data_IF_965259359147
#
_entry.id   IF_965259359147
#
_cell.length_a   1.000
_cell.length_b   1.000
_cell.length_c   1.000
_cell.angle_alpha   90.00
_cell.angle_beta   90.00
_cell.angle_gamma   90.00
#
_symmetry.space_group_name_H-M   'P 1'
#
loop_
_entity.id
_entity.type
_entity.pdbx_description
1 polymer ?
#
# COMPACT_ATOMS: atom_id res chain seq x y z
N UNK A 1 -16.48 16.14 -48.24
CA UNK A 1 -15.04 15.63 -48.32
C UNK A 1 -14.07 16.73 -47.90
N UNK A 2 -14.46 17.76 -47.63
CA UNK A 2 -13.30 19.25 -46.98
C UNK A 2 -12.82 19.57 -46.28
N UNK A 3 -13.28 18.89 -44.94
CA UNK A 3 -13.16 19.52 -43.45
C UNK A 3 -11.78 18.74 -43.19
N UNK A 4 -11.02 18.20 -43.40
CA UNK A 4 -10.09 16.95 -43.17
C UNK A 4 -8.78 17.83 -43.14
N UNK A 5 -8.39 18.56 -44.29
CA UNK A 5 -7.46 19.16 -44.25
C UNK A 5 -7.02 20.56 -44.22
N UNK A 6 -8.29 21.23 -43.32
CA UNK A 6 -8.46 22.43 -42.85
C UNK A 6 -7.45 22.50 -41.73
N UNK A 7 -6.67 23.47 -41.90
CA UNK A 7 -5.77 23.44 -40.68
C UNK A 7 -6.10 23.60 -39.01
N UNK A 8 -7.04 23.90 -39.42
CA UNK A 8 -7.73 24.23 -38.15
C UNK A 8 -8.02 22.57 -37.43
N UNK A 9 -8.53 21.86 -37.90
CA UNK A 9 -9.12 20.67 -37.96
C UNK A 9 -8.06 19.35 -37.43
N UNK A 10 -6.90 19.88 -38.30
CA UNK A 10 -5.26 18.65 -38.35
C UNK A 10 -5.16 19.17 -36.27
N UNK A 11 -4.99 20.60 -35.88
CA UNK A 11 -4.73 21.44 -35.05
C UNK A 11 -5.54 21.11 -33.80
N UNK A 12 -6.77 20.98 -33.85
CA UNK A 12 -7.78 20.62 -33.02
C UNK A 12 -8.03 18.89 -32.80
N UNK A 13 -7.24 17.82 -33.64
CA UNK A 13 -7.05 17.05 -33.63
C UNK A 13 -5.97 16.26 -32.78
N UNK A 14 -5.05 17.21 -33.28
CA UNK A 14 -3.88 16.92 -32.85
C UNK A 14 -3.86 17.12 -31.28
N UNK A 15 -4.49 18.32 -30.70
CA UNK A 15 -4.76 18.47 -28.94
C UNK A 15 -5.83 17.37 -28.82
N UNK A 16 -7.00 16.88 -29.39
CA UNK A 16 -7.23 15.75 -28.74
C UNK A 16 -6.37 14.55 -28.65
N UNK A 17 -5.65 14.15 -29.43
CA UNK A 17 -4.46 12.70 -29.58
C UNK A 17 -4.06 13.29 -28.05
N UNK A 18 -3.18 14.30 -28.10
CA UNK A 18 -2.42 14.78 -26.94
C UNK A 18 -3.11 14.67 -25.62
N UNK A 19 -4.66 15.23 -25.67
CA UNK A 19 -5.04 14.99 -24.15
C UNK A 19 -5.64 13.86 -23.61
N UNK A 20 -5.78 12.79 -24.59
CA UNK A 20 -5.93 11.40 -24.02
C UNK A 20 -5.06 10.64 -23.60
N UNK A 21 -4.16 11.04 -23.18
CA UNK A 21 -2.32 10.29 -23.11
C UNK A 21 -2.72 8.88 -22.75
N UNK A 22 -2.58 8.72 -24.60
CA UNK A 22 -1.97 7.06 -25.24
C UNK A 22 -1.09 7.02 -25.56
N UNK A 23 -0.74 5.88 -25.45
CA UNK A 23 0.95 5.35 -26.08
C UNK A 23 0.62 5.67 -27.17
N UNK A 24 1.80 5.32 -27.95
CA UNK A 24 1.82 5.63 -29.28
C UNK A 24 1.08 4.67 -29.80
N UNK A 25 1.20 3.51 -30.04
CA UNK A 25 0.77 2.25 -31.24
C UNK A 25 -1.15 2.68 -30.59
N UNK A 26 -1.44 3.08 -30.08
CA UNK A 26 -3.46 3.13 -29.82
C UNK A 26 -3.40 4.65 -30.07
N UNK A 27 -2.28 5.46 -30.85
CA UNK A 27 -2.26 6.74 -31.12
C UNK A 27 -2.65 6.53 -32.61
N UNK A 28 -1.51 5.63 -32.80
CA UNK A 28 -1.44 5.55 -34.66
C UNK A 28 -2.79 4.46 -34.84
N UNK A 29 -3.37 4.10 -33.91
CA UNK A 29 -5.22 2.94 -34.39
C UNK A 29 -5.81 3.90 -34.45
N UNK A 30 -5.76 5.41 -33.56
CA UNK A 30 -6.83 6.06 -33.79
C UNK A 30 -6.48 6.86 -35.14
N UNK A 31 -5.67 7.15 -35.42
CA UNK A 31 -4.94 7.99 -36.51
C UNK A 31 -5.69 7.37 -37.68
N UNK A 32 -5.99 5.99 -38.01
CA UNK A 32 -6.02 5.44 -38.84
C UNK A 32 -7.72 5.15 -38.80
N UNK A 33 -8.62 5.81 -38.00
CA UNK A 33 -10.11 5.54 -38.14
C UNK A 33 -10.87 6.13 -39.69
N UNK A 34 -11.81 5.91 -39.56
CA UNK A 34 -12.29 6.88 -41.31
C UNK A 34 -12.81 8.14 -40.16
N UNK A 35 -12.92 8.98 -41.55
CA UNK A 35 -13.24 10.92 -41.49
C UNK A 35 -13.98 10.62 -40.47
N UNK A 36 -15.20 10.03 -40.67
CA UNK A 36 -16.57 9.96 -39.95
C UNK A 36 -15.98 10.28 -38.54
N UNK A 37 -15.69 8.69 -38.14
CA UNK A 37 -15.55 8.52 -36.54
C UNK A 37 -14.49 9.70 -36.19
N UNK A 38 -13.60 10.07 -36.80
CA UNK A 38 -12.69 11.38 -36.41
C UNK A 38 -13.78 12.34 -36.10
N UNK A 39 -14.84 13.02 -37.02
CA UNK A 39 -15.69 13.88 -36.61
C UNK A 39 -16.42 13.71 -35.13
N UNK A 40 -16.70 12.68 -35.23
CA UNK A 40 -17.75 12.42 -34.10
C UNK A 40 -17.34 12.32 -32.80
N UNK A 41 -15.57 11.94 -32.82
CA UNK A 41 -14.76 12.11 -31.53
C UNK A 41 -14.22 13.57 -31.53
N UNK A 42 -13.95 14.18 -32.67
CA UNK A 42 -13.72 15.91 -32.08
C UNK A 42 -15.26 16.50 -31.61
N UNK A 43 -16.22 16.25 -32.19
CA UNK A 43 -17.08 16.62 -31.58
C UNK A 43 -17.47 16.59 -30.48
N UNK A 44 -17.38 15.05 -29.57
CA UNK A 44 -17.49 14.30 -28.48
C UNK A 44 -16.59 15.06 -27.92
N UNK A 45 -15.78 15.54 -28.04
CA UNK A 45 -14.45 16.31 -27.45
C UNK A 45 -14.81 17.44 -27.06
N UNK A 46 -14.97 18.48 -28.21
CA UNK A 46 -15.81 19.86 -27.95
C UNK A 46 -16.50 19.87 -26.58
N UNK A 47 -17.65 18.97 -26.96
CA UNK A 47 -19.05 18.74 -25.53
C UNK A 47 -18.48 18.54 -24.58
N UNK A 48 -17.24 17.63 -24.54
CA UNK A 48 -16.50 17.49 -23.17
C UNK A 48 -16.59 18.45 -22.00
N UNK A 49 -16.94 19.32 -20.88
CA UNK A 49 -16.65 20.76 -20.52
C UNK A 49 -16.87 19.32 -19.04
N UNK A 50 -15.35 19.51 -18.34
CA UNK A 50 -15.60 18.84 -17.19
C UNK A 50 -16.56 19.18 -15.49
N UNK A 51 -17.65 18.56 -14.81
CA UNK A 51 -18.37 19.08 -14.39
C UNK A 51 -18.16 20.31 -12.99
N UNK A 52 -16.47 20.19 -12.84
CA UNK A 52 -16.10 21.30 -11.92
C UNK A 52 -14.69 21.27 -12.36
N UNK A 53 -14.01 22.56 -12.02
CA UNK A 53 -12.49 22.68 -12.24
C UNK A 53 -11.43 21.80 -11.64
N UNK A 54 -10.42 22.06 -11.46
CA UNK A 54 -9.02 21.12 -10.90
C UNK A 54 -9.29 21.64 -9.35
N UNK A 55 -9.00 23.06 -9.39
CA UNK A 55 -8.94 24.40 -8.57
C UNK A 55 -9.98 23.81 -7.43
N UNK A 56 -11.48 23.38 -7.82
CA UNK A 56 -12.42 23.63 -7.11
C UNK A 56 -12.70 22.19 -6.04
N UNK A 57 -11.78 21.03 -6.73
CA UNK A 57 -11.24 19.74 -5.76
C UNK A 57 -10.69 19.83 -5.32
N UNK A 58 -9.53 20.59 -5.41
CA UNK A 58 -8.24 20.97 -4.07
C UNK A 58 -8.69 21.52 -3.46
N UNK A 59 -9.50 22.85 -3.52
CA UNK A 59 -9.91 23.47 -2.31
C UNK A 59 -10.93 22.45 -1.40
N UNK A 60 -11.50 22.00 -1.92
CA UNK A 60 -12.61 20.50 -0.92
C UNK A 60 -11.66 19.76 -0.32
N UNK A 61 -10.65 19.04 -0.83
CA UNK A 61 -10.36 18.25 -0.31
C UNK A 61 -8.64 19.08 0.77
N UNK A 62 -8.35 20.16 0.47
CA UNK A 62 -8.03 21.26 1.16
C UNK A 62 -9.02 21.50 2.77
N UNK A 63 -10.34 21.32 2.56
CA UNK A 63 -10.73 22.05 3.59
C UNK A 63 -11.52 20.57 4.43
N UNK A 64 -11.18 19.37 4.23
CA UNK A 64 -12.01 17.92 4.35
C UNK A 64 -11.28 18.30 6.23
N UNK A 65 -12.31 17.76 6.85
CA UNK A 65 -12.31 17.74 8.25
C UNK A 65 -11.80 16.31 8.87
N UNK A 66 -10.75 15.98 8.93
CA UNK A 66 -10.60 14.44 9.68
C UNK A 66 -11.19 14.31 11.22
N UNK A 67 -11.70 13.64 11.49
CA UNK A 67 -12.45 14.23 13.15
C UNK A 67 -11.21 14.69 14.06
N UNK A 68 -11.87 16.09 14.50
CA UNK A 68 -11.68 16.47 15.51
C UNK A 68 -12.88 16.71 16.79
N UNK A 69 -13.51 15.47 16.66
CA UNK A 69 -14.76 15.31 17.27
C UNK A 69 -14.78 14.79 18.40
N UNK A 70 -13.75 14.21 18.85
CA UNK A 70 -13.75 13.86 20.62
C UNK A 70 -14.12 15.11 21.60
N UNK A 71 -13.68 16.35 20.93
CA UNK A 71 -14.14 17.45 22.13
C UNK A 71 -15.72 18.28 21.75
N UNK A 72 -15.99 17.61 20.92
CA UNK A 72 -17.82 18.08 20.94
C UNK A 72 -18.57 17.13 20.72
N UNK A 73 -19.88 17.72 21.65
CA UNK A 73 -20.64 16.24 21.80
C UNK A 73 -21.68 15.88 20.71
N UNK A 74 -21.61 16.53 19.97
CA UNK A 74 -22.58 15.99 18.21
C UNK A 74 -20.83 15.41 17.26
N UNK A 75 -20.10 14.03 17.16
CA UNK A 75 -19.67 14.15 16.04
C UNK A 75 -20.20 13.66 15.28
N UNK A 76 -20.04 14.90 13.83
CA UNK A 76 -21.23 14.90 12.28
C UNK A 76 -20.55 13.44 11.88
N UNK A 77 -21.64 12.40 11.57
CA UNK A 77 -21.56 11.37 10.80
C UNK A 77 -21.19 11.83 9.48
N UNK A 78 -21.00 12.90 8.97
CA UNK A 78 -21.47 13.57 7.44
C UNK A 78 -20.09 14.02 7.48
N UNK A 79 -18.63 14.42 8.42
CA UNK A 79 -17.52 14.42 7.62
C UNK A 79 -16.67 13.50 7.09
N UNK A 80 -16.64 12.39 7.46
CA UNK A 80 -16.33 11.08 6.85
C UNK A 80 -16.96 10.90 5.12
N UNK A 81 -18.37 10.55 5.59
CA UNK A 81 -18.76 10.71 4.37
C UNK A 81 -18.94 11.70 3.17
N UNK A 82 -18.42 12.81 3.64
CA UNK A 82 -18.18 14.04 2.42
C UNK A 82 -16.82 13.72 2.02
N UNK A 83 -15.75 13.89 2.54
CA UNK A 83 -14.62 13.06 2.39
C UNK A 83 -14.81 12.02 1.48
N UNK A 84 -14.90 10.82 2.21
CA UNK A 84 -15.20 9.83 0.72
C UNK A 84 -15.92 10.33 -0.60
N UNK A 85 -17.19 10.99 -0.39
CA UNK A 85 -17.90 11.67 -1.78
C UNK A 85 -16.59 12.08 -2.63
N UNK A 86 -15.99 14.07 -2.28
CA UNK A 86 -14.70 14.68 -2.77
C UNK A 86 -14.05 13.66 -3.77
N UNK A 87 -13.47 12.70 -2.72
CA UNK A 87 -12.12 11.66 -2.92
C UNK A 87 -12.47 10.90 -4.16
N UNK A 88 -13.98 10.65 -4.25
CA UNK A 88 -14.70 9.49 -5.19
C UNK A 88 -14.73 10.47 -6.66
N UNK A 89 -15.46 11.81 -6.15
CA UNK A 89 -15.45 12.76 -7.67
C UNK A 89 -14.05 12.83 -8.07
N UNK A 90 -13.07 12.99 -6.74
CA UNK A 90 -11.64 13.79 -7.49
C UNK A 90 -10.99 12.76 -8.08
N UNK A 91 -11.35 11.31 -7.85
CA UNK A 91 -10.62 10.32 -8.33
C UNK A 91 -11.26 9.95 -9.96
N UNK A 92 -12.65 10.08 -9.70
CA UNK A 92 -13.52 9.98 -11.03
C UNK A 92 -12.68 11.51 -12.38
N UNK A 93 -12.53 11.78 -12.02
CA UNK A 93 -12.29 13.60 -12.64
C UNK A 93 -11.17 13.26 -13.00
N UNK A 94 -10.02 12.78 -12.11
CA UNK A 94 -8.71 12.18 -12.95
C UNK A 94 -8.30 11.46 -13.73
N UNK A 95 -9.20 10.32 -13.72
CA UNK A 95 -9.09 9.15 -14.31
C UNK A 95 -9.76 9.71 -16.00
N UNK A 96 -11.30 10.33 -16.10
CA UNK A 96 -11.54 10.36 -16.76
C UNK A 96 -12.03 11.80 -18.02
N UNK A 97 -11.30 13.06 -16.91
CA UNK A 97 -11.03 14.11 -17.80
C UNK A 97 -10.03 14.44 -18.72
N UNK A 98 -9.58 15.01 -19.59
CA UNK A 98 -8.67 15.40 -20.73
C UNK A 98 -7.37 15.55 -19.54
N UNK A 99 -6.06 14.94 -20.16
CA UNK A 99 -4.58 15.06 -19.23
C UNK A 99 -5.00 17.09 -18.53
N UNK A 100 -5.16 17.25 -19.43
CA UNK A 100 -4.77 19.20 -19.03
C UNK A 100 -5.72 19.16 -17.95
N UNK A 101 -6.83 18.74 -17.42
CA UNK A 101 -7.30 18.61 -15.85
C UNK A 101 -6.37 18.47 -14.77
N UNK A 102 -5.93 17.11 -15.14
CA UNK A 102 -4.51 16.88 -14.35
C UNK A 102 -3.50 17.36 -13.97
N UNK A 103 -3.00 17.84 -15.19
CA UNK A 103 -2.23 19.30 -15.27
C UNK A 103 -2.76 20.50 -14.40
N UNK A 104 -3.96 20.96 -14.53
CA UNK A 104 -4.52 21.90 -13.61
C UNK A 104 -4.37 21.26 -12.04
N UNK A 105 -4.90 20.24 -11.89
CA UNK A 105 -4.62 19.98 -10.36
C UNK A 105 -3.37 19.50 -9.73
N UNK A 106 -2.42 19.28 -10.28
CA UNK A 106 -1.20 18.75 -10.22
C UNK A 106 -0.60 20.63 -10.20
N UNK A 107 -1.10 21.19 -10.93
CA UNK A 107 -0.63 22.96 -10.41
C UNK A 107 -0.92 23.80 -9.35
N UNK A 108 -2.13 22.97 -8.70
CA UNK A 108 -2.95 23.71 -7.50
C UNK A 108 -2.26 22.63 -6.30
N UNK A 109 -1.28 22.39 -6.15
CA UNK A 109 -0.66 21.36 -5.30
C UNK A 109 -1.29 20.79 -4.99
N UNK A 110 -2.59 19.57 -6.07
CA UNK A 110 -3.10 19.03 -5.78
C UNK A 110 -2.71 17.53 -5.20
N UNK A 111 -1.61 16.99 -5.41
CA UNK A 111 -0.63 16.19 -5.19
C UNK A 111 -0.22 16.66 -3.27
N UNK A 112 0.14 17.43 -3.39
CA UNK A 112 1.14 17.87 -1.93
C UNK A 112 -0.44 17.51 -0.74
N UNK A 113 -1.67 17.93 -1.20
CA UNK A 113 -3.17 18.04 -0.43
C UNK A 113 -3.70 16.51 -0.38
N UNK A 114 -3.41 16.28 -1.44
CA UNK A 114 -3.54 14.26 -1.33
C UNK A 114 -2.92 13.98 -0.37
N UNK A 115 -1.86 13.84 -0.44
CA UNK A 115 -0.64 13.31 0.56
C UNK A 115 -0.77 13.90 2.05
N UNK A 116 -1.43 15.33 1.70
CA UNK A 116 -1.22 15.61 3.78
C UNK A 116 -2.89 15.29 3.95
N UNK A 117 -3.34 14.98 3.41
CA UNK A 117 -5.14 14.36 3.39
C UNK A 117 -4.54 12.77 3.85
N UNK A 118 -3.93 12.29 3.26
CA UNK A 118 -3.78 11.11 4.17
C UNK A 118 -2.45 10.63 5.51
N UNK A 119 -1.71 11.47 5.63
CA UNK A 119 -1.22 11.64 6.54
C UNK A 119 -1.70 12.42 7.27
N UNK A 120 -2.52 12.93 7.46
CA UNK A 120 -3.78 13.21 8.85
C UNK A 120 -4.61 12.18 9.18
N UNK A 121 -5.26 11.61 7.95
CA UNK A 121 -5.89 10.56 8.28
C UNK A 121 -5.01 9.18 9.34
N UNK A 122 -4.29 8.77 8.42
CA UNK A 122 -3.29 7.83 8.61
C UNK A 122 -2.47 8.04 10.92
N UNK A 123 -2.01 9.44 10.76
CA UNK A 123 -1.98 10.00 12.11
C UNK A 123 -2.62 10.58 13.04
N UNK A 124 -3.68 10.20 13.04
CA UNK A 124 -5.13 10.29 13.84
C UNK A 124 -4.74 9.76 15.10
N UNK A 125 -4.10 8.84 14.99
CA UNK A 125 -3.37 7.56 15.73
C UNK A 125 -2.79 8.42 17.15
N UNK A 126 -2.63 9.55 17.06
CA UNK A 126 -1.16 9.91 18.00
C UNK A 126 -2.09 11.40 18.97
N UNK A 127 -3.45 11.55 19.28
CA UNK A 127 -4.44 12.71 19.58
C UNK A 127 -5.42 12.00 20.34
N UNK A 128 -5.71 10.76 20.65
CA UNK A 128 -6.48 10.37 21.54
C UNK A 128 -5.58 9.91 22.21
N UNK A 129 -5.50 10.68 23.79
CA UNK A 129 -4.97 10.50 24.85
C UNK A 129 -5.18 9.12 25.54
N UNK A 130 -4.02 8.68 26.02
CA UNK A 130 -3.51 7.86 27.09
C UNK A 130 -2.25 9.09 27.45
N UNK A 131 -2.73 9.58 28.50
CA UNK A 131 -1.88 10.51 29.64
C UNK A 131 -0.87 9.89 30.09
N UNK A 132 0.48 10.86 30.08
CA UNK A 132 1.72 9.96 30.33
C UNK A 132 1.61 10.12 31.71
N UNK A 133 1.18 8.73 31.88
CA UNK A 133 1.96 7.75 33.27
C UNK A 133 3.15 7.95 33.23
N UNK A 134 4.17 9.21 33.81
CA UNK A 134 5.41 8.71 34.44
C UNK A 134 5.48 6.89 34.75
N UNK A 135 6.28 6.17 34.29
CA UNK A 135 7.10 5.65 34.77
C UNK A 135 9.11 5.56 34.34
N UNK A 136 9.46 6.53 35.35
CA UNK A 136 10.74 6.04 34.74
C UNK A 136 11.48 4.88 34.52
N UNK A 137 12.08 4.88 33.44
CA UNK A 137 12.91 3.68 32.70
C UNK A 137 14.16 4.50 33.38
N UNK A 138 14.85 3.72 34.42
CA UNK A 138 16.53 3.98 34.52
C UNK A 138 16.76 3.87 33.50
N UNK A 139 18.42 4.02 32.64
CA UNK A 139 19.18 3.10 31.53
C UNK A 139 20.34 2.37 32.45
N UNK A 140 20.31 0.98 31.77
CA UNK A 140 21.47 0.27 32.71
C UNK A 140 21.58 -0.45 31.31
N UNK A 141 22.72 -0.10 30.72
CA UNK A 141 23.95 -0.57 30.05
C UNK A 141 24.58 -1.68 31.47
N UNK A 142 25.28 -2.90 31.08
CA UNK A 142 26.43 -2.59 30.56
C UNK A 142 27.07 -3.30 29.66
N UNK A 143 28.08 -2.65 28.90
CA UNK A 143 29.02 -2.97 27.74
C UNK A 143 30.22 -4.30 28.71
N UNK A 144 30.80 -5.61 28.73
CA UNK A 144 31.55 -5.57 28.57
C UNK A 144 31.88 -7.20 28.44
N UNK A 145 32.98 -7.32 27.19
CA UNK A 145 33.61 -8.66 26.53
C UNK A 145 34.47 -9.19 26.96
N UNK A 146 34.66 -10.51 27.28
CA UNK A 146 35.97 -11.74 27.41
C UNK A 146 36.12 -12.04 28.42
N UNK A 147 36.27 -13.23 28.46
CA UNK A 147 37.31 -14.44 28.88
C UNK A 147 36.71 -15.30 30.34
N UNK A 148 36.49 -16.03 30.48
CA UNK A 148 37.64 -17.45 30.81
C UNK A 148 36.58 -18.40 31.71
N UNK A 149 36.58 -19.95 31.19
CA UNK A 149 36.55 -21.13 32.34
C UNK A 149 37.21 -21.05 33.23
N UNK A 150 36.34 -21.82 34.61
CA UNK A 150 36.78 -22.54 35.14
C UNK A 150 36.28 -23.06 36.35
N UNK A 151 35.71 -24.43 36.44
CA UNK A 151 35.35 -24.62 38.00
C UNK A 151 34.53 -24.85 39.28
N UNK A 152 33.97 -25.81 39.46
CA UNK A 152 33.47 -26.07 40.77
C UNK A 152 32.04 -25.92 41.67
N UNK A 153 31.34 -26.78 41.06
CA UNK A 153 30.31 -27.91 42.31
C UNK A 153 30.34 -26.85 43.93
N UNK A 154 28.92 -26.73 44.51
CA UNK A 154 27.70 -27.28 44.36
C UNK A 154 26.94 -26.75 45.46
N UNK A 155 25.78 -27.21 45.21
CA UNK A 155 25.16 -27.39 46.32
C UNK A 155 23.59 -27.48 45.69
N UNK A 156 23.00 -29.01 45.70
CA UNK A 156 21.82 -29.49 45.82
C UNK A 156 20.85 -28.93 46.82
N UNK A 157 19.80 -28.97 46.36
CA UNK A 157 18.33 -29.22 47.03
C UNK A 157 16.70 -28.91 46.39
N UNK A 158 16.99 -30.49 46.21
CA UNK A 158 15.23 -30.91 45.65
C UNK A 158 14.47 -30.68 46.90
N UNK A 159 12.97 -30.20 46.74
CA UNK A 159 11.62 -30.47 46.71
C UNK A 159 10.82 -30.50 45.31
N UNK A 160 10.50 -31.50 45.22
CA UNK A 160 9.31 -32.35 44.41
C UNK A 160 8.11 -32.54 45.68
N UNK A 161 6.71 -32.08 44.92
CA UNK A 161 5.67 -32.44 45.38
C UNK A 161 4.77 -32.55 43.87
N UNK A 162 3.98 -33.97 44.02
CA UNK A 162 3.42 -34.67 43.59
C UNK A 162 1.70 -33.77 42.66
N UNK A 163 1.29 -34.68 41.11
CA UNK A 163 -0.01 -34.42 41.14
C UNK A 163 -0.34 -36.04 41.64
N UNK A 164 -2.17 -35.75 41.32
CA UNK A 164 -2.45 -36.27 40.32
C UNK A 164 -4.20 -35.71 39.64
N UNK A 165 -4.48 -36.19 38.22
CA UNK A 165 -5.71 -36.17 37.62
C UNK A 165 -5.96 -34.70 36.84
N UNK A 166 -6.07 -34.60 36.01
CA UNK A 166 -6.28 -35.14 34.34
C UNK A 166 -8.16 -35.38 34.67
N UNK A 167 -8.64 -34.40 33.85
CA UNK A 167 -9.30 -34.61 33.16
C UNK A 167 -8.98 -33.96 31.32
N UNK A 168 -9.00 -34.67 30.70
CA UNK A 168 -9.07 -33.86 28.71
C UNK A 168 -9.93 -33.79 28.04
N UNK A 169 -9.78 -33.05 27.01
CA UNK A 169 -10.37 -33.26 26.24
C UNK A 169 -9.38 -32.39 25.10
N UNK A 170 -7.57 -32.68 24.78
CA UNK A 170 -7.05 -32.67 23.53
C UNK A 170 -7.01 -34.22 23.58
N UNK A 171 -7.16 -34.67 22.32
CA UNK A 171 -7.30 -35.83 21.29
C UNK A 171 -6.21 -35.33 19.98
N UNK A 172 -5.10 -35.83 19.92
CA UNK A 172 -4.42 -36.79 19.53
C UNK A 172 -4.37 -36.89 18.07
N UNK A 173 -3.67 -36.97 17.63
CA UNK A 173 -1.93 -36.38 16.76
C UNK A 173 -1.91 -36.35 15.26
N UNK A 174 -0.90 -36.48 14.72
CA UNK A 174 0.26 -36.60 14.95
C UNK A 174 1.04 -35.69 13.87
N UNK A 175 2.09 -35.14 13.59
CA UNK A 175 2.96 -34.59 12.97
C UNK A 175 4.52 -33.85 13.61
N UNK A 176 5.56 -33.80 13.37
CA UNK A 176 6.59 -32.86 14.57
C UNK A 176 6.94 -31.90 13.07
N UNK A 177 6.85 -30.33 13.75
CA UNK A 177 7.34 -29.40 12.99
C UNK A 177 7.36 -28.45 14.49
N UNK A 178 8.31 -27.75 14.19
CA UNK A 178 8.77 -26.90 15.34
C UNK A 178 9.39 -25.43 14.09
N UNK A 179 7.76 -25.27 14.59
CA UNK A 179 8.02 -23.34 13.67
C UNK A 179 6.91 -22.87 14.49
N UNK A 180 6.83 -21.06 14.51
CA UNK A 180 5.80 -19.98 14.36
C UNK A 180 5.30 -19.99 15.57
N UNK A 181 5.82 -19.83 16.71
CA UNK A 181 5.00 -19.70 17.86
C UNK A 181 5.92 -18.55 19.09
N UNK A 182 6.68 -17.95 18.46
CA UNK A 182 8.10 -16.47 18.60
C UNK A 182 7.82 -15.73 18.34
N UNK A 183 7.66 -15.31 17.45
CA UNK A 183 7.14 -13.68 16.92
C UNK A 183 5.80 -13.34 18.26
N UNK A 184 6.55 -12.55 19.34
CA UNK A 184 5.49 -12.27 20.45
C UNK A 184 4.57 -11.28 19.19
N UNK A 185 3.15 -11.26 19.29
CA UNK A 185 2.51 -10.34 18.79
C UNK A 185 2.67 -8.85 19.03
N UNK A 186 2.94 -8.50 17.61
CA UNK A 186 3.41 -7.01 17.22
C UNK A 186 1.93 -7.05 17.54
N UNK A 187 1.80 -5.75 18.45
CA UNK A 187 0.05 -5.29 18.66
C UNK A 187 -0.67 -4.96 17.34
N UNK A 188 -1.19 -5.78 16.89
CA UNK A 188 -2.34 -5.42 15.48
C UNK A 188 -2.50 -3.95 15.46
N UNK A 189 -1.71 -3.47 14.90
CA UNK A 189 -2.33 -1.78 14.69
C UNK A 189 -3.43 -2.35 13.39
N UNK A 190 -4.50 -2.47 13.65
CA UNK A 190 -5.39 -2.55 12.47
C UNK A 190 -5.88 -1.25 13.32
N UNK A 191 -5.75 -0.49 12.02
CA UNK A 191 -6.73 0.86 12.28
C UNK A 191 -8.10 0.39 13.54
N UNK A 192 -8.02 0.92 14.67
CA UNK A 192 -9.45 0.42 15.49
C UNK A 192 -9.53 1.74 16.25
N UNK A 193 -10.75 1.77 15.41
CA UNK A 193 -11.69 3.34 16.07
C UNK A 193 -11.88 4.73 14.86
N UNK A 194 -11.69 4.04 13.97
CA UNK A 194 -11.74 5.15 12.81
C UNK A 194 -13.05 4.87 11.86
N UNK A 195 -13.97 5.84 11.65
CA UNK A 195 -15.14 5.15 11.49
C UNK A 195 -15.31 4.75 9.96
N UNK A 196 -15.94 4.00 9.25
CA UNK A 196 -16.01 3.07 8.43
C UNK A 196 -16.00 4.43 7.15
N UNK A 197 -16.60 5.41 7.02
CA UNK A 197 -16.52 6.55 6.00
C UNK A 197 -15.31 6.51 5.90
N UNK A 198 -14.86 7.10 7.28
CA UNK A 198 -13.32 7.42 6.86
C UNK A 198 -12.13 6.31 6.26
N UNK A 199 -12.60 5.68 6.47
CA UNK A 199 -11.34 4.42 6.10
C UNK A 199 -11.61 4.28 4.62
N UNK A 200 -12.95 4.64 4.15
CA UNK A 200 -13.19 4.38 2.67
C UNK A 200 -13.08 5.75 1.81
N UNK A 201 -12.74 6.83 2.75
CA UNK A 201 -12.35 7.93 1.96
C UNK A 201 -10.94 7.62 1.99
N UNK A 202 -10.26 6.88 2.64
CA UNK A 202 -8.70 6.56 2.40
C UNK A 202 -8.44 5.54 1.04
N UNK A 203 -9.32 4.52 0.96
CA UNK A 203 -9.54 4.20 -0.08
C UNK A 203 -9.36 4.64 -1.28
N UNK A 204 -10.56 5.73 -1.37
CA UNK A 204 -10.83 6.76 -2.69
C UNK A 204 -9.02 7.34 -2.39
N UNK A 205 -8.35 7.90 -1.97
CA UNK A 205 -7.38 8.46 -1.85
C UNK A 205 -6.34 7.78 -2.21
N UNK A 206 -6.34 6.27 -2.32
CA UNK A 206 -5.13 5.66 -3.00
C UNK A 206 -5.52 5.37 -4.45
N UNK A 207 -7.05 5.42 -5.14
CA UNK A 207 -7.34 5.57 -6.01
C UNK A 207 -7.02 6.82 -6.98
N UNK A 208 -7.38 7.95 -6.35
CA UNK A 208 -6.70 9.09 -6.66
C UNK A 208 -5.07 8.49 -7.27
N UNK A 209 -4.33 8.17 -6.64
CA UNK A 209 -2.88 7.96 -6.25
C UNK A 209 -2.39 7.23 -7.89
N UNK A 210 -3.42 6.19 -7.78
CA UNK A 210 -3.45 5.16 -9.13
C UNK A 210 -3.50 5.84 -10.28
N UNK A 211 -4.93 6.99 -10.12
CA UNK A 211 -4.67 7.80 -11.19
C UNK A 211 -3.82 8.84 -11.87
N UNK A 212 -3.15 9.54 -11.00
CA UNK A 212 -1.75 10.36 -11.12
C UNK A 212 -0.51 9.16 -11.09
N UNK A 213 -0.80 8.25 -10.79
CA UNK A 213 0.75 7.29 -11.24
C UNK A 213 0.64 6.91 -13.49
N UNK A 214 -0.72 6.78 -13.22
CA UNK A 214 -0.90 6.13 -14.48
C UNK A 214 -0.83 7.33 -15.89
N UNK A 215 -0.78 8.39 -15.18
CA UNK A 215 -0.18 9.74 -15.85
C UNK A 215 1.06 10.04 -16.15
N UNK A 216 1.66 10.30 -17.09
CA UNK A 216 3.24 10.90 -16.92
C UNK A 216 3.53 12.05 -16.22
N UNK A 217 3.16 12.79 -16.41
CA UNK A 217 3.86 13.92 -15.23
C UNK A 217 2.83 13.73 -13.80
N UNK A 218 2.39 13.14 -12.90
CA UNK A 218 1.30 12.90 -12.07
C UNK A 218 2.24 11.58 -11.65
N UNK A 219 2.61 10.95 -12.78
CA UNK A 219 3.83 9.58 -12.09
C UNK A 219 5.25 10.26 -11.74
N UNK A 220 5.92 10.96 -12.39
CA UNK A 220 7.00 11.89 -12.36
C UNK A 220 6.84 12.59 -10.69
N UNK A 221 5.79 13.48 -10.70
CA UNK A 221 5.38 14.37 -9.46
C UNK A 221 5.04 13.56 -8.08
N UNK A 222 4.65 12.09 -8.31
CA UNK A 222 4.85 11.45 -7.16
C UNK A 222 5.75 10.71 -7.01
N UNK A 223 6.79 10.41 -7.69
CA UNK A 223 7.96 10.37 -7.45
C UNK A 223 9.20 10.78 -7.10
N UNK A 224 8.97 12.22 -7.57
CA UNK A 224 9.60 13.06 -6.77
C UNK A 224 9.15 13.97 -5.53
N UNK A 225 8.14 13.63 -5.42
CA UNK A 225 7.47 14.07 -4.07
C UNK A 225 8.22 13.43 -2.77
N UNK A 226 8.52 13.78 -1.77
CA UNK A 226 9.20 13.30 -0.80
C UNK A 226 8.80 12.46 0.16
N UNK A 227 7.25 12.81 0.21
CA UNK A 227 6.58 11.89 1.05
C UNK A 227 5.52 10.90 0.55
N UNK A 228 5.44 10.88 -1.05
CA UNK A 228 3.85 10.06 -1.46
C UNK A 228 3.74 8.96 -1.41
N UNK A 229 5.44 8.49 -1.96
CA UNK A 229 5.17 6.95 -1.98
C UNK A 229 5.57 6.40 -0.30
N UNK A 230 5.57 6.71 0.35
CA UNK A 230 5.66 7.06 2.14
C UNK A 230 4.17 6.99 2.22
N UNK A 231 3.61 7.92 1.86
CA UNK A 231 2.42 7.60 2.46
C UNK A 231 1.18 6.21 2.00
N UNK A 232 1.77 6.40 0.05
CA UNK A 232 1.24 5.31 -0.52
C UNK A 232 1.29 3.85 0.17
N UNK A 233 2.66 3.99 1.08
CA UNK A 233 2.95 2.72 2.02
C UNK A 233 2.32 1.99 2.87
N UNK A 234 2.25 3.09 3.98
CA UNK A 234 1.40 3.37 4.96
C UNK A 234 -0.25 2.95 4.79
N UNK A 235 -0.69 3.45 3.58
CA UNK A 235 -1.97 2.73 3.50
C UNK A 235 -2.08 1.35 3.57
N UNK A 236 -1.19 -0.04 3.52
CA UNK A 236 -0.81 -1.26 4.31
C UNK A 236 -1.58 -1.31 4.95
N UNK A 237 -1.63 -0.31 6.48
CA UNK A 237 -2.40 -0.44 7.63
C UNK A 237 -4.10 -0.78 7.45
N UNK A 238 -4.14 -0.14 6.77
CA UNK A 238 -5.86 -0.11 6.02
C UNK A 238 -6.38 -1.83 6.36
N UNK A 239 -7.62 -1.90 7.07
CA UNK A 239 -7.80 -3.09 7.16
C UNK A 239 -8.55 -3.54 6.35
N UNK A 240 -9.25 -3.12 4.98
CA UNK A 240 -9.64 -3.93 3.88
C UNK A 240 -8.40 -4.87 2.63
N UNK A 241 -8.24 -5.96 2.71
CA UNK A 241 -7.42 -6.40 1.44
C UNK A 241 -7.46 -5.61 0.08
N UNK A 242 -9.11 -5.48 -0.24
CA UNK A 242 -8.82 -4.46 -1.36
C UNK A 242 -7.93 -3.49 -1.65
N UNK A 243 -7.95 -2.33 -0.51
CA UNK A 243 -7.18 -1.83 -0.11
C UNK A 243 -5.69 -1.63 -0.44
N UNK A 244 -5.15 -3.01 0.44
CA UNK A 244 -3.78 -3.21 0.21
C UNK A 244 -3.49 -3.74 -1.41
N UNK A 245 -4.12 -4.60 -1.63
CA UNK A 245 -4.13 -5.09 -3.03
C UNK A 245 -3.70 -3.75 -3.70
N UNK A 246 -4.46 -2.99 -4.30
CA UNK A 246 -4.13 -2.04 -4.72
C UNK A 246 -2.92 -1.08 -4.39
N UNK A 247 -2.66 -0.66 -2.40
CA UNK A 247 -1.49 -0.10 -2.66
C UNK A 247 0.09 -1.29 -3.34
N UNK A 248 -0.13 -2.36 -2.95
CA UNK A 248 0.88 -3.32 -3.33
C UNK A 248 0.44 -3.24 -4.68
N UNK A 249 0.05 -3.40 -5.65
CA UNK A 249 -0.01 -3.12 -7.48
C UNK A 249 0.52 -1.58 -7.43
N UNK A 250 0.65 -0.66 -6.87
CA UNK A 250 0.92 0.68 -6.90
C UNK A 250 2.46 0.73 -6.54
N UNK A 251 2.92 0.03 -5.49
CA UNK A 251 4.72 0.04 -5.08
C UNK A 251 5.18 -0.86 -6.01
N UNK A 252 4.27 -1.88 -6.77
CA UNK A 252 4.70 -2.92 -7.62
C UNK A 252 5.18 -2.14 -8.51
N UNK A 253 4.18 -1.00 -9.28
CA UNK A 253 4.28 -0.42 -10.40
C UNK A 253 5.97 0.24 -10.21
N UNK A 254 5.94 1.52 -8.96
CA UNK A 254 6.90 1.86 -8.74
C UNK A 254 8.46 1.62 -8.54
N UNK A 255 8.47 0.33 -8.24
CA UNK A 255 9.48 -0.33 -8.05
C UNK A 255 10.56 -1.15 -9.85
N UNK A 256 9.31 -1.06 -10.24
CA UNK A 256 9.92 -1.08 -11.32
C UNK A 256 10.49 0.28 -12.45
N UNK A 257 10.27 1.66 -11.86
CA UNK A 257 10.75 2.85 -12.59
C UNK A 257 11.99 2.79 -12.15
N UNK A 258 12.68 3.36 -13.00
CA UNK A 258 14.35 3.77 -12.97
C UNK A 258 14.59 4.63 -11.65
N UNK A 259 15.45 3.89 -10.46
CA UNK A 259 15.53 4.43 -9.14
C UNK A 259 14.67 4.00 -7.98
N UNK A 260 13.08 4.05 -8.81
CA UNK A 260 12.09 3.39 -8.06
C UNK A 260 11.99 2.09 -6.84
N UNK A 261 12.66 0.97 -7.26
CA UNK A 261 13.67 0.03 -6.32
C UNK A 261 13.76 0.24 -5.01
N UNK A 262 14.68 1.71 -5.39
CA UNK A 262 15.49 2.35 -4.08
C UNK A 262 14.45 3.28 -2.98
N UNK A 263 13.59 4.02 -3.54
CA UNK A 263 12.32 4.65 -2.95
C UNK A 263 11.46 4.03 -2.49
N UNK A 264 11.06 2.59 -3.20
CA UNK A 264 10.04 1.51 -2.51
C UNK A 264 10.59 0.96 -0.86
N UNK A 265 12.11 0.59 -1.09
CA UNK A 265 12.64 -0.14 0.24
C UNK A 265 13.03 1.74 1.15
N UNK A 266 13.25 2.54 0.40
CA UNK A 266 13.12 3.58 1.84
C UNK A 266 11.95 4.03 2.39
N UNK A 267 11.12 3.40 1.32
CA UNK A 267 9.33 3.81 1.81
C UNK A 267 8.90 2.56 3.45
N UNK A 268 9.46 1.51 3.32
CA UNK A 268 9.60 0.41 4.09
C UNK A 268 10.28 0.48 5.56
N UNK A 269 11.22 1.09 5.05
CA UNK A 269 12.09 1.38 6.28
C UNK A 269 11.82 2.50 6.84
N UNK A 270 10.78 3.38 6.14
CA UNK A 270 10.27 4.37 7.33
C UNK A 270 8.66 3.88 7.63
N UNK A 271 8.17 2.57 6.65
CA UNK A 271 7.16 1.68 7.17
C UNK A 271 7.51 1.42 8.47
N UNK A 272 8.18 0.44 8.65
CA UNK A 272 9.28 0.48 10.01
C UNK A 272 9.34 0.96 10.92
N UNK A 273 9.38 2.27 10.76
CA UNK A 273 9.70 3.10 12.18
C UNK A 273 8.51 3.67 12.38
N UNK A 274 7.35 4.18 11.55
CA UNK A 274 6.39 5.31 11.61
C UNK A 274 5.16 3.79 12.51
N UNK A 275 5.54 2.44 12.23
CA UNK A 275 4.69 1.60 12.76
C UNK A 275 5.55 0.48 13.92
N UNK A 276 6.02 0.50 14.13
CA UNK A 276 7.20 -0.32 15.07
C UNK A 276 7.68 -1.57 14.92
N UNK A 277 8.07 -1.98 13.56
CA UNK A 277 7.74 -3.36 13.22
C UNK A 277 9.92 -3.09 13.60
N UNK A 278 9.95 -4.41 14.18
CA UNK A 278 10.93 -4.87 14.62
C UNK A 278 11.83 -5.36 13.22
N UNK A 279 11.76 -5.97 12.30
CA UNK A 279 12.25 -6.02 10.88
C UNK A 279 10.94 -5.55 10.07
N UNK A 280 11.90 -5.09 8.62
CA UNK A 280 10.70 -4.51 7.53
C UNK A 280 10.38 -5.46 6.67
N UNK A 281 8.79 -5.33 6.46
CA UNK A 281 8.17 -6.17 6.02
C UNK A 281 7.35 -7.21 7.03
N UNK A 282 7.69 -6.96 8.06
CA UNK A 282 7.01 -8.37 9.30
C UNK A 282 5.46 -8.19 9.46
N UNK A 283 4.70 -6.47 9.38
CA UNK A 283 3.24 -7.05 9.03
C UNK A 283 2.78 -7.43 7.83
N UNK A 284 3.52 -6.99 6.76
CA UNK A 284 2.68 -7.24 5.06
C UNK A 284 3.76 -8.57 5.04
N UNK A 285 4.37 -9.25 5.73
CA UNK A 285 4.17 -11.16 5.33
C UNK A 285 3.22 -11.95 6.57
N UNK A 286 3.15 -10.73 7.92
CA UNK A 286 1.58 -11.53 8.87
C UNK A 286 0.42 -11.06 7.75
N UNK A 287 0.37 -10.38 7.15
CA UNK A 287 -1.07 -10.21 6.56
C UNK A 287 -0.91 -10.80 5.41
N UNK A 288 0.08 -11.81 4.31
CA UNK A 288 -0.10 -12.54 3.63
C UNK A 288 -0.26 -13.69 4.78
N UNK A 289 0.37 -14.01 5.59
CA UNK A 289 0.17 -15.59 6.32
C UNK A 289 -1.12 -15.85 6.64
N UNK A 290 -1.32 -14.92 7.52
CA UNK A 290 -3.31 -14.95 8.06
C UNK A 290 -3.91 -14.97 7.54
N UNK A 291 -3.50 -14.22 5.99
CA UNK A 291 -4.66 -14.43 5.05
C UNK A 291 -5.25 -15.51 4.44
N UNK A 292 -4.42 -16.44 4.46
CA UNK A 292 -4.70 -17.70 4.16
C UNK A 292 -5.57 -18.43 4.59
N UNK A 293 -5.63 -18.33 6.09
CA UNK A 293 -6.45 -19.34 7.31
C UNK A 293 -7.32 -18.21 7.48
N UNK A 294 -7.82 -16.95 6.23
CA UNK A 294 -9.40 -16.60 6.12
C UNK A 294 -10.44 -17.63 6.14
N UNK A 295 -11.40 -17.49 6.52
CA UNK A 295 -12.67 -17.78 6.05
C UNK A 295 -13.23 -17.79 4.36
N UNK A 296 -13.68 -18.81 3.58
CA UNK A 296 -13.95 -18.72 2.27
C UNK A 296 -14.50 -17.41 1.92
N UNK A 297 -15.43 -17.02 2.75
CA UNK A 297 -16.49 -15.72 2.29
C UNK A 297 -15.39 -14.58 2.35
N UNK A 298 -14.13 -14.52 3.14
CA UNK A 298 -13.53 -13.30 4.05
C UNK A 298 -12.13 -13.15 2.66
N UNK A 299 -12.23 -14.06 1.77
CA UNK A 299 -10.32 -14.81 1.35
C UNK A 299 -10.27 -14.25 0.11
N UNK A 300 -9.12 -13.23 -0.31
CA UNK A 300 -9.19 -12.78 -1.56
C UNK A 300 -8.01 -13.01 -2.47
N UNK A 301 -8.41 -13.68 -3.57
CA UNK A 301 -7.47 -14.42 -4.38
C UNK A 301 -6.27 -13.18 -4.76
N UNK A 302 -7.32 -11.98 -4.81
CA UNK A 302 -6.25 -10.80 -5.80
C UNK A 302 -5.52 -10.72 -4.58
N UNK A 303 -5.50 -10.72 -3.38
CA UNK A 303 -4.52 -9.57 -2.33
C UNK A 303 -3.20 -10.91 -2.15
N UNK A 304 -3.71 -12.25 -2.44
CA UNK A 304 -2.46 -13.39 -2.18
C UNK A 304 -1.62 -12.85 -3.52
N UNK A 305 -2.03 -12.41 -5.17
CA UNK A 305 -1.24 -12.67 -6.00
C UNK A 305 -0.62 -11.24 -5.83
N UNK A 306 -1.35 -10.12 -5.54
CA UNK A 306 -0.59 -9.05 -5.40
C UNK A 306 0.96 -8.84 -3.92
N UNK A 307 0.78 -9.79 -3.13
CA UNK A 307 1.60 -10.06 -2.17
C UNK A 307 2.80 -10.70 -3.02
N UNK A 308 2.38 -11.91 -3.43
CA UNK A 308 3.57 -12.71 -4.26
C UNK A 308 4.15 -11.83 -4.98
N UNK A 309 3.13 -11.02 -6.12
CA UNK A 309 4.06 -10.23 -7.15
C UNK A 309 4.86 -9.22 -6.61
N UNK A 310 4.26 -8.20 -5.48
CA UNK A 310 5.44 -7.55 -5.14
C UNK A 310 6.49 -7.97 -4.10
N UNK A 311 6.34 -9.48 -3.79
CA UNK A 311 7.39 -10.02 -3.28
C UNK A 311 8.41 -10.02 -4.22
N UNK A 312 8.29 -10.72 -5.18
CA UNK A 312 9.37 -11.52 -6.26
C UNK A 312 9.92 -9.96 -7.14
N UNK A 313 8.92 -8.83 -7.02
CA UNK A 313 9.59 -7.44 -7.82
C UNK A 313 10.07 -6.79 -6.97
N UNK A 314 10.54 -6.75 -5.60
CA UNK A 314 11.32 -6.31 -4.57
C UNK A 314 12.40 -7.09 -4.61
N UNK A 315 12.94 -8.31 -4.97
CA UNK A 315 14.03 -8.89 -4.23
C UNK A 315 14.47 -9.17 -5.96
N UNK A 316 13.85 -9.25 -6.75
CA UNK A 316 14.43 -9.65 -8.06
C UNK A 316 14.49 -8.01 -9.17
N UNK A 317 13.93 -7.41 -8.91
CA UNK A 317 14.15 -6.30 -9.78
C UNK A 317 15.33 -5.09 -9.47
N UNK A 318 16.16 -5.71 -8.59
CA UNK A 318 17.24 -4.94 -8.00
C UNK A 318 18.29 -5.58 -9.07
N UNK A 319 19.43 -4.35 -9.68
CA UNK A 319 20.84 -5.04 -10.14
C UNK A 319 21.51 -5.15 -10.01
N UNK A 320 21.65 -5.17 -8.31
CA UNK A 320 22.63 -5.13 -7.40
C UNK A 320 21.84 -6.68 -6.58
N UNK A 321 23.12 -7.53 -7.33
CA UNK A 321 23.21 -9.10 -6.76
C UNK A 321 23.23 -8.99 -5.15
N UNK A 322 23.89 -8.33 -4.50
CA UNK A 322 23.91 -8.66 -2.81
C UNK A 322 23.28 -8.28 -2.09
N UNK A 323 22.50 -6.54 -2.95
CA UNK A 323 21.43 -6.68 -2.38
C UNK A 323 19.88 -7.72 -2.76
N UNK A 324 20.00 -8.12 -3.23
CA UNK A 324 18.99 -9.38 -4.06
C UNK A 324 18.91 -10.28 -2.93
N UNK A 325 20.34 -11.42 -2.63
CA UNK A 325 20.39 -12.37 -1.93
C UNK A 325 20.08 -11.84 -0.39
N UNK A 326 20.43 -10.11 0.38
CA UNK A 326 20.14 -9.73 1.29
C UNK A 326 18.74 -9.72 1.26
N UNK A 327 18.14 -9.82 0.44
CA UNK A 327 16.48 -9.41 0.53
C UNK A 327 15.63 -10.93 0.88
N UNK A 328 16.44 -11.59 -0.16
CA UNK A 328 16.06 -13.14 -0.18
C UNK A 328 16.24 -13.67 1.91
N UNK A 329 17.16 -13.15 1.67
CA UNK A 329 17.22 -13.68 3.49
C UNK A 329 16.71 -13.16 4.17
N UNK A 330 15.89 -11.52 4.10
CA UNK A 330 15.40 -11.01 5.14
C UNK A 330 13.91 -11.78 4.94
N UNK A 331 13.81 -12.21 3.80
CA UNK A 331 11.87 -12.62 3.70
C UNK A 331 12.29 -14.04 4.24
N UNK A 332 13.46 -14.86 4.06
CA UNK A 332 13.72 -16.06 4.82
C UNK A 332 13.13 -15.91 6.14
N UNK A 333 14.01 -15.30 6.88
CA UNK A 333 14.10 -14.96 8.49
C UNK A 333 12.49 -14.72 9.11
N UNK A 334 11.63 -14.00 7.70
CA UNK A 334 9.99 -13.80 8.43
C UNK A 334 9.22 -14.94 8.60
N UNK A 335 10.23 -16.47 7.87
CA UNK A 335 9.50 -17.45 7.81
C UNK A 335 8.17 -17.67 6.82
N UNK A 336 8.58 -16.98 5.20
CA UNK A 336 8.11 -16.56 4.26
C UNK A 336 8.35 -18.20 3.29
N UNK A 337 9.51 -18.88 2.84
CA UNK A 337 9.92 -19.37 2.26
C UNK A 337 9.39 -20.98 3.07
N UNK A 338 9.19 -21.10 4.18
CA UNK A 338 8.82 -22.69 5.32
C UNK A 338 7.38 -22.28 4.87
N UNK A 339 6.61 -21.46 4.53
CA UNK A 339 5.20 -21.12 4.58
C UNK A 339 4.57 -21.19 3.04
N UNK A 340 5.32 -20.99 1.89
CA UNK A 340 5.12 -20.98 0.81
C UNK A 340 5.65 -22.67 0.01
N UNK A 341 6.76 -23.31 0.81
CA UNK A 341 6.74 -24.67 1.15
C UNK A 341 5.46 -25.77 0.98
N UNK A 342 4.87 -25.43 2.43
CA UNK A 342 3.76 -26.19 2.57
C UNK A 342 2.31 -25.74 1.93
N UNK A 343 2.60 -24.52 1.62
CA UNK A 343 0.89 -24.06 1.16
C UNK A 343 0.60 -24.57 -0.35
N UNK A 344 -0.53 -25.22 -0.24
CA UNK A 344 -0.87 -26.26 -1.78
C UNK A 344 -1.53 -25.14 -2.37
N UNK A 345 -1.74 -23.71 -2.24
CA UNK A 345 -2.24 -22.84 -3.61
C UNK A 345 -1.05 -22.43 -4.33
N UNK A 346 -0.14 -22.05 -3.67
CA UNK A 346 1.34 -21.93 -4.85
C UNK A 346 1.28 -22.81 -5.93
N UNK A 347 1.02 -24.51 -5.74
CA UNK A 347 1.28 -25.19 -6.44
C UNK A 347 1.14 -25.14 -7.81
N UNK A 348 0.05 -24.44 -7.92
CA UNK A 348 -0.28 -23.85 -9.73
C UNK A 348 1.20 -23.17 -10.34
N UNK A 349 0.92 -23.79 -11.75
CA UNK A 349 2.56 -23.76 -12.32
C UNK A 349 2.24 -21.92 -12.55
N UNK A 350 1.41 -20.74 -12.78
CA UNK A 350 1.96 -19.52 -12.43
C UNK A 350 2.40 -19.25 -11.09
N UNK A 351 1.94 -19.60 -9.68
CA UNK A 351 2.22 -18.92 -8.54
C UNK A 351 3.75 -19.87 -8.56
N UNK A 352 3.81 -21.01 -8.58
CA UNK A 352 5.12 -22.06 -8.53
C UNK A 352 6.16 -21.25 -9.37
N UNK A 353 5.68 -20.72 -10.79
CA UNK A 353 7.00 -19.82 -11.13
C UNK A 353 7.43 -18.31 -10.66
N UNK A 354 6.22 -18.23 -10.08
CA UNK A 354 6.70 -16.57 -9.24
C UNK A 354 7.27 -17.03 -8.32
N UNK A 355 7.09 -17.88 -7.57
CA UNK A 355 7.38 -18.40 -6.25
C UNK A 355 8.66 -19.16 -6.16
N UNK A 356 9.17 -19.76 -7.45
CA UNK A 356 10.26 -20.96 -7.73
C UNK A 356 11.47 -19.58 -7.79
N UNK A 357 11.15 -18.44 -8.51
CA UNK A 357 11.39 -17.61 -8.66
C UNK A 357 12.60 -16.70 -7.78
N UNK A 358 11.21 -16.87 -6.77
CA UNK A 358 11.84 -15.87 -5.05
C UNK A 358 12.74 -16.68 -3.97
N UNK A 359 12.37 -18.36 -4.10
CA UNK A 359 13.42 -18.95 -3.60
C UNK A 359 14.65 -19.49 -4.31
N UNK A 360 14.87 -19.48 -5.82
CA UNK A 360 15.88 -19.57 -6.46
C UNK A 360 17.21 -18.80 -6.72
#
# INVERSE_FOLDING_TARGET
MENEDSVEFQQAWASLIQSLDVGPDKAKEIEQLPADQKRHLLESYVAKNPKCSAFHYVTLIKGLRVGRSTLSKHPRRGDGQQAKEVLRATEISLRTNNVGWVYDFLEQDGLDVLVTYVSRVIHMRSNTGIENSTLEMEPMMPTEFYESEENLQSSLRIKRKTSPGLRNLWCMSSGKGETFDRYQTCRLLKLPNLLDSVRDSLHQAVKCFRALLNNQRGCSMVFDHPRAINMITLCLLHPSYQTKTLVLELLAAVCLIIGGHERVIKAFDNFKREVGESVRFENLVHYFCTHEASADDDYSVDFMVSCIQFFNIVVHSTDDIMLRVFLQEEFKHLGLNAYLEVSHFYQTEIFRWLVYKMCA
#
